data_IF_761420709288
#
_entry.id   IF_761420709288
#
_cell.length_a   1.000
_cell.length_b   1.000
_cell.length_c   1.000
_cell.angle_alpha   90.00
_cell.angle_beta   90.00
_cell.angle_gamma   90.00
#
_symmetry.space_group_name_H-M   'P 1'
#
loop_
_entity.id
_entity.type
_entity.pdbx_description
1 polymer ?
#
# COMPACT_ATOMS: atom_id res chain seq x y z
N UNK A 1 5.79 -16.99 -8.56
CA UNK A 1 4.62 -16.84 -8.67
C UNK A 1 4.00 -16.90 -9.80
N UNK A 2 3.33 -17.86 -10.23
CA UNK A 2 2.91 -17.08 -11.78
C UNK A 2 1.14 -16.53 -11.24
N UNK A 3 1.13 -15.41 -11.87
CA UNK A 3 -0.17 -14.73 -12.04
C UNK A 3 -0.91 -15.62 -12.69
N UNK A 4 -1.97 -15.73 -11.80
CA UNK A 4 -3.64 -15.88 -12.50
C UNK A 4 -4.45 -14.66 -13.05
N UNK A 5 -4.95 -15.13 -14.56
CA UNK A 5 -5.31 -14.26 -14.80
C UNK A 5 -7.12 -14.04 -14.43
N UNK A 6 -7.84 -12.69 -14.04
CA UNK A 6 -9.06 -13.11 -13.53
C UNK A 6 -9.47 -11.83 -14.62
N UNK A 7 -11.25 -12.36 -14.62
CA UNK A 7 -12.21 -12.01 -15.55
C UNK A 7 -13.09 -11.14 -14.04
N UNK A 8 -13.56 -9.98 -14.06
CA UNK A 8 -14.32 -9.26 -13.48
C UNK A 8 -15.56 -9.01 -14.16
N UNK A 9 -16.83 -10.01 -13.50
CA UNK A 9 -17.67 -9.67 -13.76
C UNK A 9 -19.04 -8.57 -13.06
N UNK A 10 -19.14 -8.01 -13.82
CA UNK A 10 -20.68 -6.97 -13.05
C UNK A 10 -21.49 -6.43 -13.91
N UNK A 11 -22.46 -6.13 -13.42
CA UNK A 11 -23.89 -5.78 -14.38
C UNK A 11 -23.54 -4.28 -14.76
N UNK A 12 -22.66 -3.44 -13.91
CA UNK A 12 -22.83 -1.98 -13.84
C UNK A 12 -21.21 -1.52 -14.82
N UNK A 13 -21.51 -1.12 -16.28
CA UNK A 13 -20.20 -0.77 -16.74
C UNK A 13 -19.31 -0.01 -15.89
N UNK A 14 -20.05 1.11 -15.40
CA UNK A 14 -19.34 2.42 -14.27
C UNK A 14 -18.38 1.76 -13.04
N UNK A 15 -18.47 0.72 -12.59
CA UNK A 15 -18.39 -0.42 -11.73
C UNK A 15 -17.01 -0.93 -12.61
N UNK A 16 -17.46 -1.51 -13.36
CA UNK A 16 -15.97 -2.05 -13.62
C UNK A 16 -14.98 -1.41 -14.76
N UNK A 17 -15.16 -0.12 -14.99
CA UNK A 17 -14.45 1.30 -15.27
C UNK A 17 -13.67 1.47 -14.46
N UNK A 18 -13.93 2.09 -13.59
CA UNK A 18 -13.75 2.64 -12.21
C UNK A 18 -12.62 1.34 -11.21
N UNK A 19 -12.70 -0.16 -11.74
CA UNK A 19 -11.83 -1.23 -11.12
C UNK A 19 -10.77 -0.85 -11.95
N UNK A 20 -11.18 -0.81 -12.76
CA UNK A 20 -9.97 -1.35 -14.30
C UNK A 20 -9.26 0.15 -13.98
N UNK A 21 -9.38 1.06 -14.38
CA UNK A 21 -9.06 2.47 -13.74
C UNK A 21 -7.76 2.63 -12.76
N UNK A 22 -8.07 2.01 -11.32
CA UNK A 22 -7.48 2.15 -10.19
C UNK A 22 -6.45 0.76 -10.32
N UNK A 23 -6.92 -0.26 -10.92
CA UNK A 23 -5.71 -1.62 -11.42
C UNK A 23 -5.04 -0.65 -12.64
N UNK A 24 -5.12 -0.31 -13.33
CA UNK A 24 -4.11 0.63 -13.76
C UNK A 24 -3.25 1.42 -13.40
N UNK A 25 -3.56 2.17 -12.55
CA UNK A 25 -3.12 3.18 -11.80
C UNK A 25 -1.74 2.55 -10.84
N UNK A 26 -2.01 1.25 -10.64
CA UNK A 26 -1.02 0.28 -9.68
C UNK A 26 0.18 -0.79 -10.91
N UNK A 27 0.15 0.05 -12.00
CA UNK A 27 0.58 -0.95 -13.15
C UNK A 27 0.56 -2.73 -12.79
N UNK A 28 -1.12 -2.75 -12.54
CA UNK A 28 -1.64 -4.38 -12.87
C UNK A 28 -2.13 -4.53 -13.94
N UNK A 29 -1.36 -5.15 -14.75
CA UNK A 29 -2.21 -5.90 -15.88
C UNK A 29 -3.16 -7.03 -15.64
N UNK A 30 -4.17 -7.26 -16.26
CA UNK A 30 -4.99 -8.48 -16.02
C UNK A 30 -5.53 -8.92 -17.12
N UNK A 31 -5.00 -10.46 -17.50
CA UNK A 31 -5.41 -10.72 -18.95
C UNK A 31 -6.83 -11.08 -18.94
N UNK A 32 -7.32 -11.28 -20.28
CA UNK A 32 -8.76 -11.58 -20.63
C UNK A 32 -8.71 -13.26 -20.46
N UNK A 33 -7.88 -14.31 -21.08
CA UNK A 33 -7.90 -15.43 -20.66
C UNK A 33 -7.91 -15.67 -19.21
N UNK A 34 -9.19 -15.39 -18.82
CA UNK A 34 -9.15 -15.99 -17.10
C UNK A 34 -9.53 -17.34 -17.06
N UNK A 35 -8.50 -17.83 -15.79
CA UNK A 35 -8.92 -19.17 -14.98
C UNK A 35 -9.77 -18.64 -14.01
N UNK A 36 -10.15 -17.37 -13.06
CA UNK A 36 -10.53 -16.94 -11.96
C UNK A 36 -11.85 -16.06 -12.18
N UNK A 37 -13.10 -16.21 -12.08
CA UNK A 37 -14.04 -15.43 -12.48
C UNK A 37 -14.17 -14.71 -10.69
N UNK A 38 -14.15 -13.14 -11.30
CA UNK A 38 -14.68 -12.37 -10.11
C UNK A 38 -15.94 -11.39 -9.75
N UNK A 39 -17.43 -11.90 -9.49
CA UNK A 39 -18.43 -11.76 -9.57
C UNK A 39 -18.48 -10.04 -8.55
N UNK A 40 -18.98 -8.68 -8.87
CA UNK A 40 -19.22 -7.73 -8.42
C UNK A 40 -20.25 -7.13 -8.28
N UNK A 41 -20.81 -7.56 -7.13
CA UNK A 41 -22.77 -7.28 -7.34
C UNK A 41 -22.87 -6.33 -6.26
N UNK A 42 -22.44 -5.39 -5.15
CA UNK A 42 -22.50 -5.03 -4.34
C UNK A 42 -21.31 -4.16 -4.10
N UNK A 43 -21.61 -2.94 -4.91
CA UNK A 43 -20.26 -1.43 -5.11
C UNK A 43 -22.02 -0.40 -4.71
N UNK A 44 -21.47 0.39 -3.20
CA UNK A 44 -22.75 1.09 -2.99
C UNK A 44 -21.79 2.39 -3.11
N UNK A 45 -20.17 2.64 -2.56
CA UNK A 45 -19.41 3.85 -2.37
C UNK A 45 -18.04 3.57 -2.80
N UNK A 46 -17.32 4.59 -2.79
CA UNK A 46 -16.02 3.99 -3.07
C UNK A 46 -14.82 3.07 -2.81
N UNK A 47 -15.41 3.21 -1.22
CA UNK A 47 -14.67 2.01 -0.91
C UNK A 47 -15.11 0.29 -0.90
N UNK A 48 -15.73 0.51 -1.60
CA UNK A 48 -16.39 -1.40 -2.28
C UNK A 48 -15.37 -1.48 -3.29
N UNK A 49 -15.11 0.08 -4.54
CA UNK A 49 -14.72 -0.23 -5.16
C UNK A 49 -13.02 -0.94 -4.79
N UNK A 50 -12.35 -0.25 -3.84
CA UNK A 50 -11.10 -0.40 -3.14
C UNK A 50 -10.67 -1.36 -3.15
N UNK A 51 -11.83 -2.39 -2.05
CA UNK A 51 -11.56 -3.41 -1.64
C UNK A 51 -11.70 -5.01 -2.66
N UNK A 52 -12.53 -4.52 -3.51
CA UNK A 52 -12.86 -5.14 -4.89
C UNK A 52 -11.20 -5.26 -5.36
N UNK A 53 -10.60 -4.24 -5.16
CA UNK A 53 -9.63 -3.73 -6.21
C UNK A 53 -8.03 -5.03 -5.28
N UNK A 54 -8.31 -4.73 -3.77
CA UNK A 54 -7.47 -5.59 -3.10
C UNK A 54 -7.53 -7.15 -3.31
N UNK A 55 -8.74 -7.43 -3.59
CA UNK A 55 -9.39 -8.49 -4.29
C UNK A 55 -8.69 -9.24 -4.90
N UNK A 56 -8.66 -8.42 -6.33
CA UNK A 56 -8.40 -9.18 -7.04
C UNK A 56 -6.85 -9.30 -7.50
N UNK A 57 -6.23 -8.33 -6.79
CA UNK A 57 -4.94 -8.49 -6.63
C UNK A 57 -4.37 -9.88 -5.54
N UNK A 58 -5.63 -10.04 -3.82
CA UNK A 58 -4.65 -11.56 -3.90
C UNK A 58 -5.05 -12.03 -4.22
N UNK A 59 -6.31 -12.58 -5.22
CA UNK A 59 -6.50 -13.69 -6.23
C UNK A 59 -5.44 -13.96 -7.32
N UNK A 60 -5.43 -12.73 -7.66
CA UNK A 60 -4.65 -12.93 -8.80
C UNK A 60 -2.72 -13.42 -8.69
N UNK A 61 -2.49 -12.90 -7.37
CA UNK A 61 -1.74 -13.93 -6.47
C UNK A 61 -1.50 -15.28 -5.67
N UNK A 62 -3.10 -15.67 -6.39
CA UNK A 62 -3.47 -17.19 -5.43
C UNK A 62 -3.69 -17.25 -4.23
N UNK A 63 -3.57 -16.00 -3.71
CA UNK A 63 -4.52 -15.66 -2.11
C UNK A 63 -5.25 -14.91 -1.92
N UNK A 64 -6.13 -15.61 -0.63
CA UNK A 64 -7.19 -14.67 -0.54
C UNK A 64 -7.25 -13.45 0.35
N UNK A 65 -5.81 -13.27 1.38
CA UNK A 65 -5.53 -11.90 1.67
C UNK A 65 -3.64 -12.31 1.79
N UNK A 66 -3.16 -11.23 1.57
CA UNK A 66 -1.57 -11.09 1.99
C UNK A 66 -1.47 -11.39 3.57
N UNK A 67 -0.48 -12.04 3.94
CA UNK A 67 0.39 -12.54 4.87
C UNK A 67 0.39 -10.82 5.41
N UNK A 68 0.94 -10.17 4.90
CA UNK A 68 1.92 -8.95 5.78
C UNK A 68 1.51 -7.63 4.63
N UNK A 69 1.04 -6.70 5.23
CA UNK A 69 0.75 -5.43 4.50
C UNK A 69 1.59 -4.10 5.33
N UNK A 70 2.71 -3.89 4.72
CA UNK A 70 3.62 -2.62 5.41
C UNK A 70 3.60 -1.44 5.00
N UNK A 71 3.85 -0.64 5.83
CA UNK A 71 3.35 1.16 5.35
C UNK A 71 4.68 1.74 5.53
N UNK A 72 5.23 2.34 5.22
CA UNK A 72 6.52 2.81 5.46
C UNK A 72 6.02 4.78 5.00
N UNK A 73 6.28 5.37 6.36
CA UNK A 73 6.27 7.01 6.15
C UNK A 73 7.95 7.47 6.28
N UNK A 74 8.20 8.03 5.21
CA UNK A 74 9.09 8.97 5.19
C UNK A 74 9.09 10.54 5.53
N UNK A 75 9.51 11.18 6.51
CA UNK A 75 9.25 12.32 7.52
C UNK A 75 10.77 13.44 7.36
N UNK A 76 11.73 12.97 6.07
CA UNK A 76 13.12 13.73 6.02
C UNK A 76 12.59 14.89 4.95
N UNK A 77 11.66 14.69 3.58
CA UNK A 77 11.08 15.45 2.97
C UNK A 77 10.06 16.66 3.27
N UNK A 78 9.84 17.78 2.58
CA UNK A 78 8.49 18.57 3.07
C UNK A 78 7.29 17.92 2.54
N UNK A 79 7.41 16.58 1.99
CA UNK A 79 6.29 16.25 1.63
C UNK A 79 6.44 14.50 2.78
N UNK A 80 5.47 14.34 2.96
CA UNK A 80 5.33 12.70 3.58
C UNK A 80 5.28 11.49 2.48
N UNK A 81 6.75 10.97 2.43
CA UNK A 81 6.68 10.07 1.90
C UNK A 81 5.85 8.64 1.76
N UNK A 82 4.83 8.15 1.63
CA UNK A 82 4.25 6.81 2.13
C UNK A 82 4.33 5.85 1.14
N UNK A 83 5.01 4.54 1.50
CA UNK A 83 4.89 3.51 0.37
C UNK A 83 4.26 2.27 1.03
N UNK A 84 3.34 1.31 0.46
CA UNK A 84 2.60 0.49 0.85
C UNK A 84 2.87 -1.05 0.21
N UNK A 85 3.81 -1.94 1.02
CA UNK A 85 4.66 -3.04 0.88
C UNK A 85 3.57 -4.29 1.33
N UNK A 86 3.43 -5.29 0.14
CA UNK A 86 2.45 -6.71 0.17
C UNK A 86 3.33 -7.34 0.26
N UNK A 87 3.41 -8.73 1.19
CA UNK A 87 4.59 -9.44 1.23
C UNK A 87 6.02 -8.95 1.11
N UNK A 88 6.50 -8.34 1.33
CA UNK A 88 7.56 -7.11 0.91
C UNK A 88 7.81 -6.49 -0.34
N UNK A 89 6.94 -6.61 -1.12
CA UNK A 89 6.63 -5.79 -2.29
C UNK A 89 6.33 -5.00 -2.60
N UNK A 90 7.03 -3.81 -3.35
CA UNK A 90 5.91 -2.61 -3.09
C UNK A 90 5.42 -2.74 -4.57
N UNK A 91 4.15 -1.93 -3.64
CA UNK A 91 2.95 -2.22 -4.78
C UNK A 91 2.19 -1.05 -5.18
N UNK A 92 2.40 0.49 -4.22
CA UNK A 92 2.00 1.70 -4.48
C UNK A 92 3.05 2.59 -3.67
N UNK A 93 2.85 3.80 -3.97
CA UNK A 93 3.56 5.22 -2.97
C UNK A 93 2.92 6.15 -3.36
N UNK A 94 2.84 6.91 -2.56
CA UNK A 94 2.38 8.48 -2.64
C UNK A 94 2.74 9.83 -1.76
N UNK A 95 3.02 10.79 -2.25
CA UNK A 95 3.48 12.49 -1.36
C UNK A 95 2.45 13.06 -1.10
N UNK A 96 2.91 12.77 0.42
CA UNK A 96 1.36 13.67 1.17
C UNK A 96 1.87 15.08 1.65
N UNK A 97 1.36 15.94 1.46
CA UNK A 97 1.33 17.32 1.87
C UNK A 97 0.83 17.72 3.60
N UNK A 98 1.27 17.51 4.31
CA UNK A 98 0.77 16.99 5.48
C UNK A 98 -0.26 16.30 6.33
N UNK A 99 -0.57 16.54 7.37
CA UNK A 99 -1.25 15.17 8.01
C UNK A 99 -2.55 14.94 7.66
N UNK A 100 -3.20 15.68 7.28
CA UNK A 100 -4.85 15.21 6.80
C UNK A 100 -4.94 14.23 5.08
N UNK A 101 -3.62 14.88 4.14
CA UNK A 101 -3.48 13.79 2.97
C UNK A 101 -2.88 12.88 3.70
N UNK A 102 -1.88 12.74 4.58
CA UNK A 102 -1.16 11.23 5.09
C UNK A 102 -2.06 10.22 5.51
N UNK A 103 -3.17 10.87 6.28
CA UNK A 103 -4.23 9.74 7.28
C UNK A 103 -5.07 9.27 5.78
N UNK A 104 -5.39 10.01 4.73
CA UNK A 104 -6.11 9.85 3.93
C UNK A 104 -5.44 8.75 2.93
N UNK A 105 -4.49 8.62 2.71
CA UNK A 105 -3.58 7.96 2.16
C UNK A 105 -3.30 6.70 3.16
N UNK A 106 -3.41 6.39 3.92
CA UNK A 106 -3.13 5.10 4.86
C UNK A 106 -4.70 4.73 4.97
N UNK A 107 -5.59 5.70 5.27
CA UNK A 107 -7.16 4.97 4.87
C UNK A 107 -7.23 4.09 3.69
N UNK A 108 -6.69 4.78 2.85
CA UNK A 108 -7.07 4.30 1.30
C UNK A 108 -5.96 3.18 1.08
N UNK A 109 -4.90 3.09 1.52
CA UNK A 109 -3.73 1.83 1.65
C UNK A 109 -4.42 0.43 2.70
N UNK A 110 -5.19 0.80 3.60
CA UNK A 110 -5.72 -0.34 4.82
C UNK A 110 -7.08 -1.19 4.78
N UNK A 111 -7.49 0.18 3.80
CA UNK A 111 -8.98 -0.21 2.78
C UNK A 111 -8.98 -1.08 1.59
N UNK A 112 -8.18 -0.96 0.82
CA UNK A 112 -7.55 -1.35 -0.38
C UNK A 112 -7.11 -3.06 0.16
N UNK A 113 -5.89 -3.06 0.62
CA UNK A 113 -5.30 -3.89 0.56
C UNK A 113 -5.79 -5.12 1.49
N UNK A 114 -6.28 -6.43 2.00
CA UNK A 114 -6.55 -7.13 2.93
C UNK A 114 -5.65 -8.30 3.36
N UNK A 115 -5.02 -7.69 4.58
CA UNK A 115 -3.78 -8.69 4.78
C UNK A 115 -3.98 -9.17 6.55
N UNK A 116 -3.53 -10.38 6.58
CA UNK A 116 -3.22 -10.73 8.42
C UNK A 116 -2.50 -10.00 9.01
N UNK A 117 -1.54 -9.40 8.58
CA UNK A 117 -0.36 -8.55 9.37
C UNK A 117 -0.93 -7.54 8.84
N UNK A 118 -0.85 -5.94 9.28
CA UNK A 118 -1.00 -4.43 9.31
C UNK A 118 0.16 -3.57 10.20
N UNK A 119 1.33 -3.44 9.65
CA UNK A 119 2.32 -2.75 9.84
C UNK A 119 2.76 -1.39 9.53
N UNK A 120 2.49 -0.48 10.50
CA UNK A 120 3.10 1.22 10.09
C UNK A 120 4.33 1.63 10.28
N UNK A 121 5.04 1.82 9.83
CA UNK A 121 6.33 2.50 10.14
C UNK A 121 6.58 3.86 9.99
N UNK A 122 7.17 5.11 11.22
CA UNK A 122 7.16 6.01 10.68
C UNK A 122 8.75 6.30 10.78
N UNK A 123 9.27 6.76 10.24
CA UNK A 123 10.14 7.41 10.39
C UNK A 123 10.63 8.58 11.39
N UNK A 124 11.30 8.64 12.50
CA UNK A 124 11.52 9.67 13.82
C UNK A 124 13.05 10.22 13.83
N UNK A 125 13.97 10.02 12.66
CA UNK A 125 15.10 10.90 12.57
C UNK A 125 14.84 12.33 12.88
N UNK A 126 14.11 12.94 12.94
CA UNK A 126 14.00 14.52 13.31
C UNK A 126 12.31 14.88 14.12
N UNK A 127 12.07 16.38 14.56
CA UNK A 127 11.52 16.44 15.61
C UNK A 127 9.52 16.56 15.18
N UNK A 128 10.18 16.72 13.73
CA UNK A 128 8.87 16.62 12.83
C UNK A 128 8.30 14.69 12.58
N UNK A 129 9.17 13.94 12.24
CA UNK A 129 9.04 12.35 12.52
C UNK A 129 8.24 12.18 13.72
N UNK A 130 8.59 12.63 14.70
CA UNK A 130 8.36 12.01 15.93
C UNK A 130 6.83 12.67 16.37
N UNK A 131 6.70 14.01 15.71
CA UNK A 131 5.77 14.53 16.27
C UNK A 131 4.50 13.81 15.18
N UNK A 132 4.79 13.33 13.92
CA UNK A 132 3.80 12.61 13.15
C UNK A 132 4.07 10.45 13.58
N UNK A 133 5.00 10.08 14.04
CA UNK A 133 4.64 9.27 14.76
C UNK A 133 3.66 9.38 15.99
N UNK A 134 3.52 10.06 16.90
CA UNK A 134 2.59 10.61 18.26
C UNK A 134 1.02 10.58 17.63
N UNK A 135 1.24 11.43 16.52
CA UNK A 135 -0.57 11.43 16.02
C UNK A 135 -0.83 10.12 15.11
N UNK A 136 0.24 9.72 14.67
CA UNK A 136 -0.08 8.12 13.39
C UNK A 136 -0.64 7.19 14.87
N UNK A 137 0.25 6.74 15.57
CA UNK A 137 0.13 6.25 16.57
C UNK A 137 -1.04 6.15 17.80
N UNK A 138 -2.01 7.30 17.72
CA UNK A 138 -2.93 7.72 18.40
C UNK A 138 -4.01 7.20 17.47
N UNK A 139 -3.86 7.21 16.52
CA UNK A 139 -5.45 6.61 14.88
C UNK A 139 -5.24 5.35 14.68
N UNK A 140 -3.71 4.71 14.83
CA UNK A 140 -3.73 3.37 13.75
C UNK A 140 -3.06 2.75 15.04
N UNK A 141 -3.72 1.21 15.30
CA UNK A 141 -2.90 0.22 15.74
C UNK A 141 -1.54 -0.59 15.09
N UNK A 142 -0.51 -1.06 15.90
CA UNK A 142 0.66 -1.41 15.32
C UNK A 142 1.90 -0.43 14.31
N UNK A 143 1.65 0.93 14.78
CA UNK A 143 2.67 1.62 14.85
C UNK A 143 3.96 1.76 15.16
N UNK A 144 4.74 1.55 14.59
CA UNK A 144 6.22 1.81 15.31
C UNK A 144 6.97 3.15 14.57
N UNK A 145 7.99 3.13 15.29
CA UNK A 145 8.79 4.65 15.35
C UNK A 145 10.43 3.91 14.74
N UNK A 146 10.97 4.48 13.45
CA UNK A 146 11.74 3.86 13.18
C UNK A 146 12.75 5.05 12.94
N UNK A 147 14.46 4.77 13.67
CA UNK A 147 15.35 5.79 13.53
C UNK A 147 16.22 4.82 12.70
N UNK A 148 16.82 6.13 11.57
CA UNK A 148 17.65 5.57 10.75
C UNK A 148 18.70 6.07 10.52
N UNK A 149 19.32 7.05 11.87
CA UNK A 149 20.60 7.95 11.84
C UNK A 149 21.75 7.24 11.78
N UNK A 150 21.48 5.62 11.76
CA UNK A 150 23.06 4.33 11.31
C UNK A 150 22.97 3.92 10.13
N UNK A 151 22.47 3.92 8.93
CA UNK A 151 21.93 3.05 7.88
C UNK A 151 22.96 3.59 6.86
N UNK A 152 24.41 2.19 7.00
CA UNK A 152 24.98 2.01 6.21
C UNK A 152 24.70 1.74 4.25
N UNK A 153 24.92 2.95 3.75
CA UNK A 153 24.29 2.49 2.17
C UNK A 153 24.51 1.49 1.02
N UNK A 154 24.09 0.14 2.39
CA UNK A 154 23.74 -0.92 1.34
C UNK A 154 22.12 -1.51 1.45
N UNK A 155 21.39 -0.74 1.25
CA UNK A 155 20.25 -1.50 0.55
C UNK A 155 20.27 -2.21 -0.30
N UNK A 156 19.52 -3.41 -0.50
CA UNK A 156 19.82 -4.27 -1.48
C UNK A 156 18.77 -4.05 -2.90
N UNK A 157 18.55 -2.65 -2.81
CA UNK A 157 17.53 -2.38 -4.03
C UNK A 157 17.95 -1.11 -5.01
N UNK A 158 19.02 -1.39 -5.92
CA UNK A 158 19.03 -0.45 -6.87
C UNK A 158 18.31 0.23 -7.88
N UNK A 159 16.71 -0.67 -7.72
CA UNK A 159 16.10 -0.77 -8.98
C UNK A 159 15.08 0.28 -8.54
N UNK A 160 14.75 0.79 -7.45
CA UNK A 160 13.95 2.30 -6.94
C UNK A 160 15.16 3.51 -7.07
N UNK A 161 14.77 4.16 -7.98
CA UNK A 161 15.83 5.30 -8.41
C UNK A 161 15.05 6.03 -7.39
N UNK A 162 14.55 6.88 -7.25
CA UNK A 162 13.65 7.53 -5.93
C UNK A 162 13.58 7.43 -4.40
N UNK A 163 15.30 8.59 -4.27
CA UNK A 163 15.32 8.55 -2.56
C UNK A 163 14.33 8.69 -1.59
N UNK A 164 13.18 9.03 -1.57
CA UNK A 164 12.22 9.23 -0.80
C UNK A 164 11.65 7.85 -0.82
N UNK A 165 11.24 7.50 -1.81
CA UNK A 165 10.68 6.17 -1.91
C UNK A 165 11.56 5.15 -0.85
N UNK A 166 12.73 5.17 -1.42
CA UNK A 166 13.75 3.91 -0.45
C UNK A 166 13.94 3.75 0.66
N UNK A 167 13.84 5.14 1.26
CA UNK A 167 13.71 5.23 2.51
C UNK A 167 12.62 5.07 3.38
N UNK A 168 11.59 5.42 2.72
CA UNK A 168 10.17 4.46 3.17
C UNK A 168 9.40 3.50 2.85
N UNK A 169 10.70 2.85 1.99
CA UNK A 169 10.15 1.48 1.64
C UNK A 169 11.62 0.73 2.64
N UNK A 170 12.56 1.24 3.13
CA UNK A 170 13.27 0.80 4.50
C UNK A 170 12.67 0.73 5.69
N UNK A 171 12.02 2.17 6.33
CA UNK A 171 11.20 2.12 6.84
C UNK A 171 10.21 1.24 7.39
N UNK A 172 9.27 1.08 6.03
CA UNK A 172 8.07 -0.18 6.03
C UNK A 172 9.18 -1.50 6.75
N UNK A 173 9.90 -2.32 5.93
CA UNK A 173 10.68 -3.28 6.24
C UNK A 173 10.69 -3.46 8.03
N UNK A 174 11.72 -2.43 8.16
CA UNK A 174 12.24 -2.20 9.69
C UNK A 174 11.23 -2.69 10.68
N UNK A 175 9.75 -1.77 9.75
CA UNK A 175 8.91 -2.11 11.24
C UNK A 175 8.24 -3.40 11.29
N UNK A 176 8.78 -4.05 10.25
CA UNK A 176 8.24 -5.70 10.58
C UNK A 176 9.37 -6.50 11.50
N UNK A 177 10.26 -5.95 11.23
CA UNK A 177 10.94 -6.63 12.14
C UNK A 177 11.61 -6.60 13.77
#
# INVERSE_FOLDING_TARGET
>A
MKIKNVAIITDSPKVYKNILDELKRRNIQISENSEVKIVIDSVKERNDILRYVGRIIAISRGKQEFNELLIGIDTNSPYLTVVALIDGELIEYRRSYGLQPLINAINEILITYPAKRKIIGVGIGNKYGEEIYRIISMIYENVKGIDEKYTNAKSPFNQIKDKDIRAAYSIALRASS
#
